data_IF_441226926307
#
_entry.id   IF_441226926307
#
_cell.length_a   1.000
_cell.length_b   1.000
_cell.length_c   1.000
_cell.angle_alpha   90.00
_cell.angle_beta   90.00
_cell.angle_gamma   90.00
#
_symmetry.space_group_name_H-M   'P 1'
#
loop_
_entity.id
_entity.type
_entity.pdbx_description
1 polymer ?
#
# COMPACT_ATOMS: atom_id res chain seq x y z
N UNK A 1 21.97 -7.71 2.77
CA UNK A 1 20.18 -8.13 1.76
C UNK A 1 19.61 -7.64 0.52
N UNK A 2 20.79 -6.51 0.64
CA UNK A 2 20.31 -5.83 -0.48
C UNK A 2 20.94 -6.62 -1.75
N UNK A 3 21.70 -7.50 -1.78
CA UNK A 3 22.29 -8.67 -2.59
C UNK A 3 21.13 -9.36 -3.24
N UNK A 4 20.33 -9.88 -2.72
CA UNK A 4 19.25 -11.14 -2.74
C UNK A 4 18.06 -10.76 -3.44
N UNK A 5 17.64 -9.22 -3.41
CA UNK A 5 16.46 -9.18 -4.43
C UNK A 5 17.37 -7.96 -5.08
N UNK A 6 16.73 -8.59 -6.53
CA UNK A 6 16.86 -6.98 -7.53
C UNK A 6 15.70 -5.61 -7.60
N UNK A 7 16.50 -4.63 -8.22
CA UNK A 7 15.36 -3.38 -7.73
C UNK A 7 14.38 -3.42 -8.70
N UNK A 8 13.43 -2.07 -8.19
CA UNK A 8 11.75 -2.07 -9.02
C UNK A 8 12.05 -1.45 -10.04
N UNK A 9 12.88 -0.85 -10.30
CA UNK A 9 13.73 0.38 -10.91
C UNK A 9 14.37 -0.78 -12.09
N UNK A 10 15.56 -1.11 -11.82
CA UNK A 10 15.74 -2.65 -13.01
C UNK A 10 14.60 -3.36 -13.52
N UNK A 11 13.55 -4.25 -12.42
CA UNK A 11 12.48 -4.20 -13.00
C UNK A 11 11.33 -4.00 -14.09
N UNK A 12 11.12 -2.63 -13.77
CA UNK A 12 10.44 -1.59 -14.60
C UNK A 12 10.64 -1.63 -16.12
N UNK A 13 12.49 -1.65 -16.07
CA UNK A 13 13.14 -1.39 -17.33
C UNK A 13 13.09 -2.56 -18.01
N UNK A 14 13.28 -3.67 -17.16
CA UNK A 14 13.10 -4.90 -17.86
C UNK A 14 12.10 -5.16 -18.68
N UNK A 15 10.47 -4.65 -18.01
CA UNK A 15 9.11 -4.79 -18.53
C UNK A 15 9.02 -4.29 -19.65
N UNK A 16 9.62 -3.12 -19.41
CA UNK A 16 9.53 -2.36 -20.60
C UNK A 16 10.21 -2.73 -22.28
N UNK A 17 11.15 -2.86 -22.00
CA UNK A 17 12.01 -4.34 -23.09
C UNK A 17 11.36 -5.65 -23.44
N UNK A 18 9.87 -5.91 -22.83
CA UNK A 18 9.45 -7.02 -23.18
C UNK A 18 9.77 -8.13 -22.61
N UNK A 19 10.61 -8.14 -21.31
CA UNK A 19 11.28 -9.24 -20.37
C UNK A 19 10.54 -9.92 -19.68
N UNK A 20 10.54 -10.92 -19.02
CA UNK A 20 10.15 -11.48 -18.07
C UNK A 20 10.89 -11.23 -16.76
N UNK A 21 10.23 -10.80 -15.26
CA UNK A 21 10.53 -10.87 -14.32
C UNK A 21 10.18 -11.39 -13.43
N UNK A 22 10.72 -11.99 -12.15
CA UNK A 22 9.85 -13.07 -10.74
C UNK A 22 9.64 -11.68 -10.05
N UNK A 23 8.16 -11.79 -9.81
CA UNK A 23 7.46 -11.03 -7.96
C UNK A 23 7.45 -12.15 -7.27
N UNK A 24 7.65 -11.83 -6.13
CA UNK A 24 7.29 -12.67 -5.00
C UNK A 24 6.62 -12.13 -3.71
N UNK A 25 5.41 -13.16 -3.46
CA UNK A 25 5.26 -12.54 -1.84
C UNK A 25 5.42 -12.76 -0.73
N UNK A 26 4.68 -12.14 0.34
CA UNK A 26 5.58 -12.35 1.57
C UNK A 26 4.88 -13.69 2.09
N UNK A 27 6.45 -13.72 2.92
CA UNK A 27 6.35 -15.42 3.41
C UNK A 27 5.35 -15.89 4.20
N UNK A 28 4.83 -14.58 4.71
CA UNK A 28 3.27 -15.20 5.64
C UNK A 28 1.89 -15.06 5.20
N UNK A 29 1.66 -15.47 3.30
CA UNK A 29 1.09 -15.07 2.72
C UNK A 29 1.05 -16.35 2.19
N UNK A 30 1.40 -16.59 0.74
CA UNK A 30 1.62 -17.33 -0.29
C UNK A 30 3.00 -17.97 -0.36
N UNK A 31 3.93 -17.14 0.17
CA UNK A 31 5.48 -17.13 -0.52
C UNK A 31 5.71 -18.24 -1.23
N UNK A 32 4.95 -17.03 -2.33
CA UNK A 32 5.10 -17.83 -4.15
C UNK A 32 5.78 -16.85 -4.84
N UNK A 33 6.66 -17.15 -5.59
CA UNK A 33 6.99 -16.58 -6.65
C UNK A 33 6.28 -16.57 -8.22
N UNK A 34 6.20 -15.51 -9.21
CA UNK A 34 5.04 -15.64 -10.42
C UNK A 34 6.40 -15.46 -11.42
N UNK A 35 6.51 -15.65 -12.83
CA UNK A 35 6.89 -15.33 -13.67
C UNK A 35 5.63 -13.86 -14.25
N UNK A 36 6.24 -12.89 -14.35
CA UNK A 36 5.15 -11.40 -14.81
C UNK A 36 6.18 -10.87 -15.91
N UNK A 37 5.20 -11.04 -17.00
CA UNK A 37 5.45 -10.02 -18.22
C UNK A 37 4.34 -9.08 -18.02
N UNK A 38 4.28 -7.37 -19.12
CA UNK A 38 3.34 -6.93 -19.55
C UNK A 38 2.31 -7.38 -20.78
N UNK A 39 1.62 -7.52 -20.47
CA UNK A 39 0.20 -8.08 -21.74
C UNK A 39 0.70 -7.66 -22.87
N UNK A 40 0.86 -6.46 -23.19
CA UNK A 40 0.62 -5.46 -24.12
C UNK A 40 1.79 -6.38 -24.94
N UNK A 41 3.19 -6.44 -24.16
CA UNK A 41 4.37 -7.18 -25.05
C UNK A 41 4.34 -8.54 -25.10
N UNK A 42 3.52 -9.18 -24.57
CA UNK A 42 3.56 -10.84 -24.66
C UNK A 42 3.87 -11.43 -26.14
N UNK A 43 4.27 -12.66 -26.52
CA UNK A 43 4.71 -13.02 -27.54
C UNK A 43 4.82 -14.48 -27.70
N UNK A 44 4.36 -15.33 -27.96
CA UNK A 44 4.40 -17.27 -27.94
C UNK A 44 5.42 -17.79 -27.57
N UNK A 45 6.81 -17.03 -27.56
CA UNK A 45 7.79 -17.43 -26.80
C UNK A 45 7.71 -17.36 -25.30
N UNK A 46 7.15 -16.14 -24.76
CA UNK A 46 7.32 -15.40 -23.83
C UNK A 46 6.14 -16.95 -22.94
N UNK A 47 4.92 -17.08 -23.39
CA UNK A 47 4.08 -18.07 -23.15
C UNK A 47 4.61 -19.28 -23.10
N UNK A 48 5.49 -19.88 -24.10
CA UNK A 48 5.87 -21.05 -23.81
C UNK A 48 7.12 -21.40 -22.86
N UNK A 49 7.86 -19.92 -22.50
CA UNK A 49 8.90 -19.83 -21.65
C UNK A 49 7.75 -20.12 -20.00
N UNK A 50 7.32 -19.30 -20.00
CA UNK A 50 6.32 -19.84 -18.52
C UNK A 50 5.51 -21.06 -18.61
N UNK A 51 4.88 -21.62 -19.86
CA UNK A 51 4.36 -22.90 -19.68
C UNK A 51 5.54 -23.89 -19.14
N UNK A 52 7.06 -24.18 -20.14
CA UNK A 52 7.63 -24.88 -19.59
C UNK A 52 8.77 -24.82 -18.80
N UNK A 53 8.74 -23.45 -18.04
CA UNK A 53 9.69 -23.54 -17.01
C UNK A 53 9.09 -23.08 -16.34
N UNK A 54 8.12 -21.67 -15.81
CA UNK A 54 7.15 -22.03 -14.60
C UNK A 54 6.07 -22.71 -14.08
N UNK A 55 5.61 -23.50 -15.39
CA UNK A 55 4.67 -25.02 -15.24
C UNK A 55 3.73 -24.51 -13.97
N UNK A 56 3.29 -23.20 -14.22
CA UNK A 56 1.91 -22.46 -13.45
C UNK A 56 0.89 -22.76 -14.16
N UNK A 57 -0.15 -21.65 -13.83
CA UNK A 57 -1.02 -21.56 -14.40
C UNK A 57 -1.15 -20.22 -15.50
N UNK A 58 -1.13 -19.80 -16.13
CA UNK A 58 -1.39 -18.70 -17.00
C UNK A 58 -2.57 -17.91 -16.80
N UNK A 59 -2.45 -16.87 -16.35
CA UNK A 59 -3.34 -15.82 -16.20
C UNK A 59 -3.05 -14.26 -16.98
N UNK A 60 -4.35 -14.12 -16.59
CA UNK A 60 -3.82 -12.58 -17.74
C UNK A 60 -4.53 -11.87 -16.50
N UNK A 61 -3.86 -10.36 -15.92
CA UNK A 61 -4.47 -9.58 -14.82
C UNK A 61 -4.37 -8.19 -15.47
N UNK A 62 -5.80 -8.02 -15.39
CA UNK A 62 -6.22 -6.60 -15.57
C UNK A 62 -6.28 -5.64 -14.95
N UNK A 63 -6.41 -4.11 -15.25
CA UNK A 63 -7.27 -3.49 -13.98
C UNK A 63 -8.80 -3.70 -14.62
N UNK A 64 -9.53 -2.49 -13.69
CA UNK A 64 -11.12 -2.65 -13.68
C UNK A 64 -11.87 -1.87 -14.82
N UNK A 65 -10.47 -1.05 -15.68
CA UNK A 65 -11.76 0.05 -17.04
C UNK A 65 -11.35 -2.03 -18.18
N UNK A 66 -10.42 -2.24 -18.22
CA UNK A 66 -10.13 -3.50 -19.26
C UNK A 66 -11.45 -4.46 -18.94
N UNK A 67 -11.25 -5.08 -17.68
CA UNK A 67 -11.93 -6.48 -17.26
C UNK A 67 -14.13 -5.59 -17.29
N UNK A 68 -14.01 -4.54 -17.03
CA UNK A 68 -15.47 -4.16 -17.65
C UNK A 68 -15.80 -3.86 -18.87
N UNK A 69 -14.87 -3.15 -19.65
CA UNK A 69 -14.62 -3.18 -21.23
C UNK A 69 -15.05 -4.30 -21.87
N UNK A 70 -14.24 -5.30 -21.65
CA UNK A 70 -14.54 -6.75 -22.13
C UNK A 70 -15.49 -7.64 -21.73
N UNK A 71 -16.16 -7.18 -20.59
CA UNK A 71 -17.17 -7.60 -19.79
C UNK A 71 -16.98 -8.90 -18.75
N UNK A 72 -15.54 -8.98 -18.50
CA UNK A 72 -14.96 -10.57 -17.80
C UNK A 72 -15.61 -10.39 -16.38
N UNK A 73 -16.71 -11.49 -16.74
CA UNK A 73 -17.78 -11.58 -15.48
C UNK A 73 -16.58 -12.13 -14.02
N UNK A 74 -16.99 -11.52 -12.98
CA UNK A 74 -16.38 -12.87 -12.01
C UNK A 74 -16.75 -14.63 -12.33
N UNK A 75 -16.30 -15.00 -11.94
CA UNK A 75 -16.16 -17.07 -12.64
C UNK A 75 -17.27 -17.58 -11.71
N UNK A 76 -17.54 -16.71 -10.11
CA UNK A 76 -18.38 -17.36 -9.24
C UNK A 76 -19.00 -16.36 -9.14
N UNK A 77 -20.33 -16.43 -7.92
CA UNK A 77 -20.94 -15.31 -7.80
C UNK A 77 -20.47 -14.87 -6.02
N UNK A 78 -19.97 -16.25 -5.40
CA UNK A 78 -19.60 -15.92 -3.54
C UNK A 78 -18.06 -16.17 -4.29
N UNK A 79 -17.24 -15.85 -3.58
CA UNK A 79 -15.89 -15.91 -3.89
C UNK A 79 -15.30 -16.38 -1.96
N UNK A 80 -15.07 -17.80 -1.88
CA UNK A 80 -14.91 -18.43 -0.78
C UNK A 80 -13.55 -18.75 -1.05
N UNK A 81 -12.17 -18.09 -1.93
CA UNK A 81 -11.28 -17.90 -1.84
C UNK A 81 -10.27 -17.09 -1.01
N UNK A 82 -9.55 -17.80 0.16
CA UNK A 82 -8.96 -17.41 1.48
C UNK A 82 -7.91 -15.76 1.05
N UNK A 83 -7.51 -16.09 0.02
CA UNK A 83 -6.94 -14.50 -0.32
C UNK A 83 -7.77 -13.47 -1.46
N UNK A 84 -8.97 -13.96 -1.78
CA UNK A 84 -10.09 -12.73 -2.74
C UNK A 84 -9.78 -12.72 -3.61
N UNK A 85 -8.95 -13.85 -4.85
CA UNK A 85 -8.43 -13.87 -6.08
C UNK A 85 -9.44 -13.74 -6.98
N UNK A 86 -9.89 -12.34 -7.49
CA UNK A 86 -10.89 -11.81 -8.30
C UNK A 86 -10.97 -12.88 -9.70
N UNK A 87 -10.87 -14.44 -9.86
CA UNK A 87 -10.62 -15.10 -11.36
C UNK A 87 -11.96 -14.62 -11.80
N UNK A 88 -11.59 -14.17 -13.22
CA UNK A 88 -13.10 -14.31 -13.88
C UNK A 88 -13.51 -15.47 -14.94
N UNK A 89 -14.36 -15.66 -15.91
CA UNK A 89 -14.86 -16.77 -16.76
C UNK A 89 -13.19 -16.74 -17.67
N UNK A 90 -12.92 -17.97 -18.03
CA UNK A 90 -11.80 -18.18 -18.91
C UNK A 90 -12.31 -17.13 -20.36
N UNK A 91 -11.48 -17.15 -21.01
CA UNK A 91 -11.52 -16.40 -22.54
C UNK A 91 -10.34 -17.11 -23.34
N UNK A 92 -10.91 -17.25 -24.54
CA UNK A 92 -10.06 -17.35 -26.20
C UNK A 92 -10.67 -16.46 -27.32
N UNK A 93 -9.54 -15.97 -27.82
CA UNK A 93 -10.11 -14.82 -28.85
C UNK A 93 -10.26 -15.68 -29.91
N UNK A 94 -11.50 -15.08 -30.92
CA UNK A 94 -12.30 -15.69 -31.86
C UNK A 94 -11.42 -16.10 -33.13
N UNK A 95 -11.53 -17.04 -34.04
CA UNK A 95 -10.80 -17.35 -35.20
C UNK A 95 -10.72 -16.56 -35.94
N UNK A 96 -11.41 -15.35 -35.58
CA UNK A 96 -11.07 -14.34 -36.84
C UNK A 96 -9.77 -13.54 -36.94
N UNK A 97 -9.29 -13.94 -35.66
CA UNK A 97 -7.91 -13.67 -35.08
C UNK A 97 -6.78 -14.45 -35.76
N UNK A 98 -6.91 -15.44 -35.99
CA UNK A 98 -5.88 -17.05 -36.34
C UNK A 98 -6.13 -17.64 -35.19
N UNK A 99 -6.71 -17.78 -34.30
CA UNK A 99 -6.49 -18.79 -33.38
C UNK A 99 -7.25 -19.78 -33.83
N UNK A 100 -6.76 -21.19 -33.70
CA UNK A 100 -7.30 -22.26 -33.35
C UNK A 100 -7.84 -22.78 -32.32
N UNK A 101 -7.04 -23.69 -31.56
CA UNK A 101 -7.96 -24.48 -30.39
C UNK A 101 -8.65 -23.41 -29.13
N UNK A 102 -7.28 -22.66 -29.03
CA UNK A 102 -7.11 -21.65 -28.04
C UNK A 102 -5.90 -22.15 -27.24
N UNK A 103 -5.46 -23.12 -27.44
CA UNK A 103 -3.85 -23.41 -25.90
C UNK A 103 -2.98 -23.20 -26.22
N UNK A 104 -2.63 -23.18 -27.81
CA UNK A 104 -1.05 -23.24 -27.88
C UNK A 104 -0.52 -21.86 -27.48
N UNK A 105 0.82 -21.71 -27.83
CA UNK A 105 1.22 -20.68 -27.38
C UNK A 105 1.21 -18.89 -28.14
N UNK A 106 0.87 -19.58 -29.00
CA UNK A 106 0.39 -18.14 -29.94
C UNK A 106 -0.88 -18.09 -30.07
N UNK A 107 -1.56 -19.23 -29.44
CA UNK A 107 -3.32 -18.83 -29.16
C UNK A 107 -3.27 -17.93 -28.11
N UNK A 108 -2.69 -18.60 -27.19
CA UNK A 108 -3.27 -17.89 -25.99
C UNK A 108 -2.38 -15.97 -25.72
N UNK A 109 -1.34 -15.77 -26.69
CA UNK A 109 -0.96 -14.62 -26.81
C UNK A 109 -1.15 -13.88 -27.38
N UNK A 110 -2.33 -14.27 -28.31
CA UNK A 110 -3.05 -13.46 -29.57
C UNK A 110 -4.54 -13.47 -28.49
N UNK A 111 -4.85 -14.12 -27.68
CA UNK A 111 -5.73 -14.07 -26.71
C UNK A 111 -5.70 -12.67 -25.60
N UNK A 112 -4.44 -13.05 -25.09
CA UNK A 112 -3.99 -12.17 -24.32
C UNK A 112 -3.77 -10.45 -24.85
N UNK A 113 -3.50 -10.44 -25.83
CA UNK A 113 -3.68 -8.92 -27.37
C UNK A 113 -4.78 -8.63 -27.59
N UNK A 114 -5.93 -9.12 -28.18
CA UNK A 114 -7.29 -9.14 -28.25
C UNK A 114 -8.15 -8.47 -26.80
N UNK A 115 -7.39 -9.25 -25.64
CA UNK A 115 -8.14 -8.70 -24.53
C UNK A 115 -8.15 -7.45 -23.86
N UNK A 116 -7.18 -6.90 -24.40
CA UNK A 116 -6.07 -5.96 -24.11
C UNK A 116 -6.28 -4.62 -24.99
N UNK A 117 -6.81 -5.16 -26.04
CA UNK A 117 -6.65 -4.01 -27.45
C UNK A 117 -7.31 -3.19 -27.35
N UNK A 118 -7.53 -1.38 -27.43
CA UNK A 118 -8.46 -0.52 -27.33
C UNK A 118 -9.52 -0.73 -28.16
N UNK A 119 -9.51 -1.49 -29.70
CA UNK A 119 -10.59 -1.84 -30.65
C UNK A 119 -10.90 -2.69 -29.93
N UNK A 120 -10.87 -3.84 -29.21
CA UNK A 120 -11.44 -4.41 -29.22
C UNK A 120 -12.78 -4.36 -28.02
N UNK A 121 -13.81 -5.81 -28.96
CA UNK A 121 -15.28 -5.47 -28.29
C UNK A 121 -15.20 -6.94 -27.77
N UNK A 122 -16.26 -7.23 -26.51
CA UNK A 122 -16.83 -8.11 -25.98
C UNK A 122 -17.03 -9.63 -26.28
N UNK A 123 -17.58 -9.61 -27.75
CA UNK A 123 -17.44 -10.37 -29.05
C UNK A 123 -16.52 -10.75 -29.77
N UNK A 124 -15.57 -10.43 -29.13
CA UNK A 124 -14.01 -10.84 -29.88
C UNK A 124 -13.51 -12.03 -29.00
N UNK A 125 -14.36 -12.17 -28.05
CA UNK A 125 -14.02 -12.90 -27.06
C UNK A 125 -14.68 -14.09 -27.17
N UNK A 126 -14.13 -15.60 -27.19
CA UNK A 126 -14.79 -16.48 -26.69
C UNK A 126 -15.03 -16.88 -25.11
N UNK A 127 -16.07 -17.67 -24.52
CA UNK A 127 -16.03 -18.05 -23.07
C UNK A 127 -16.67 -19.30 -23.12
N UNK A 128 -16.35 -20.64 -22.60
CA UNK A 128 -14.61 -20.33 -21.90
C UNK A 128 -13.47 -20.63 -22.80
N UNK A 129 -12.57 -20.17 -22.39
CA UNK A 129 -11.45 -20.37 -23.06
C UNK A 129 -9.96 -20.74 -22.27
N UNK A 130 -8.99 -20.76 -22.28
CA UNK A 130 -8.04 -21.38 -21.99
C UNK A 130 -6.78 -20.18 -21.12
N UNK A 131 -6.95 -19.11 -21.49
CA UNK A 131 -6.75 -17.82 -20.65
C UNK A 131 -7.84 -17.78 -19.26
N UNK A 132 -7.17 -17.34 -18.54
CA UNK A 132 -7.96 -17.02 -16.90
C UNK A 132 -7.37 -15.69 -16.66
N UNK A 133 -8.57 -14.45 -16.89
CA UNK A 133 -8.19 -13.51 -16.68
C UNK A 133 -8.49 -13.10 -15.25
N UNK A 134 -7.61 -12.44 -14.42
CA UNK A 134 -8.19 -12.05 -12.84
C UNK A 134 -7.93 -10.18 -12.92
N UNK A 135 -8.89 -9.92 -12.45
CA UNK A 135 -9.35 -8.21 -12.24
C UNK A 135 -8.37 -7.95 -10.77
N UNK A 136 -7.65 -7.33 -10.87
CA UNK A 136 -6.69 -6.39 -9.98
C UNK A 136 -7.96 -5.50 -9.01
N UNK A 137 -7.36 -5.15 -7.95
CA UNK A 137 -7.73 -4.30 -6.78
C UNK A 137 -7.58 -2.80 -7.18
N UNK A 138 -8.25 -1.75 -7.16
CA UNK A 138 -8.47 -0.50 -8.32
C UNK A 138 -6.78 0.23 -7.76
N UNK A 139 -6.53 -0.28 -6.26
CA UNK A 139 -5.57 0.59 -5.24
C UNK A 139 -4.12 0.08 -5.56
N UNK A 140 -3.98 -1.37 -6.54
CA UNK A 140 -3.31 -2.20 -6.76
C UNK A 140 -2.34 -2.45 -5.46
N UNK A 141 -1.13 -3.34 -5.26
CA UNK A 141 -0.72 -4.08 -4.38
C UNK A 141 -0.59 -2.80 -2.69
N UNK A 142 -1.24 -1.72 -2.85
CA UNK A 142 -1.59 -0.89 -1.29
C UNK A 142 -2.73 -1.22 -1.49
N UNK A 143 -3.62 -1.80 -1.79
CA UNK A 143 -4.70 -2.35 -1.97
C UNK A 143 -4.97 -4.10 -1.44
N UNK A 144 -4.41 -4.26 -2.73
CA UNK A 144 -3.53 -5.77 -2.09
C UNK A 144 -2.56 -6.82 -2.44
N UNK A 145 -1.85 -7.16 -1.29
CA UNK A 145 -0.70 -7.53 -1.60
C UNK A 145 -0.05 -8.61 -2.35
N UNK A 146 -0.82 -9.34 -3.83
CA UNK A 146 -0.63 -10.25 -4.37
C UNK A 146 0.34 -9.68 -5.56
N UNK A 147 0.69 -11.03 -6.28
CA UNK A 147 0.76 -10.87 -7.43
C UNK A 147 0.58 -10.39 -8.75
N UNK A 148 -1.36 -10.91 -8.81
CA UNK A 148 -2.12 -9.73 -9.66
C UNK A 148 -2.31 -8.36 -9.59
N UNK A 149 -2.08 -7.64 -8.50
CA UNK A 149 -1.99 -6.40 -8.33
C UNK A 149 -0.05 -5.73 -8.73
N UNK A 150 0.56 -6.47 -8.81
CA UNK A 150 1.95 -6.49 -8.67
C UNK A 150 2.23 -6.41 -9.77
N UNK A 151 1.57 -7.39 -11.01
CA UNK A 151 1.76 -7.36 -12.23
C UNK A 151 0.89 -5.91 -13.44
N UNK A 152 0.00 -6.18 -12.67
CA UNK A 152 -0.82 -4.85 -13.11
C UNK A 152 -0.24 -3.33 -12.99
N UNK A 153 0.09 -2.83 -11.61
CA UNK A 153 1.05 -2.01 -11.61
C UNK A 153 2.04 -1.72 -11.88
N UNK A 154 2.89 -2.59 -11.93
CA UNK A 154 4.40 -2.48 -13.25
C UNK A 154 4.27 -2.63 -14.36
N UNK A 155 3.32 -3.04 -15.17
CA UNK A 155 2.91 -2.62 -16.34
C UNK A 155 2.53 -1.07 -16.62
N UNK A 156 1.50 -0.43 -15.23
CA UNK A 156 1.38 0.94 -15.35
C UNK A 156 2.66 2.13 -14.82
N UNK A 157 3.37 1.07 -14.16
CA UNK A 157 4.88 2.03 -13.56
C UNK A 157 5.78 1.88 -14.60
N UNK A 158 5.76 1.00 -16.04
CA UNK A 158 6.36 0.69 -17.12
C UNK A 158 5.55 1.86 -18.26
N UNK A 159 4.77 2.44 -17.66
CA UNK A 159 4.03 3.31 -18.90
C UNK A 159 3.27 2.21 -20.26
N UNK A 160 2.66 1.16 -19.64
CA UNK A 160 2.27 0.20 -20.65
C UNK A 160 0.91 0.17 -19.75
N UNK A 161 -0.01 -0.54 -20.92
CA UNK A 161 -1.20 -0.76 -20.40
C UNK A 161 -1.28 -1.77 -19.12
N UNK A 162 -1.83 -1.52 -18.66
CA UNK A 162 -2.11 -1.63 -16.77
C UNK A 162 -2.70 -3.39 -17.10
N UNK A 163 -2.10 -4.01 -17.64
CA UNK A 163 -2.56 -5.48 -17.79
C UNK A 163 -1.15 -6.20 -17.47
N UNK A 164 -0.91 -7.02 -16.95
CA UNK A 164 -0.02 -8.21 -16.66
C UNK A 164 -0.20 -9.51 -17.15
N UNK A 165 1.06 -10.27 -17.59
CA UNK A 165 0.73 -11.54 -17.44
C UNK A 165 1.51 -12.52 -16.27
N UNK A 166 0.75 -13.70 -15.72
CA UNK A 166 1.58 -13.83 -14.94
C UNK A 166 1.40 -16.04 -14.76
N UNK A 167 2.30 -16.45 -13.92
CA UNK A 167 2.75 -17.74 -14.07
C UNK A 167 3.29 -18.33 -12.93
N UNK A 168 2.53 -18.60 -11.64
CA UNK A 168 3.29 -19.31 -10.75
C UNK A 168 4.54 -20.68 -11.20
N UNK A 169 5.69 -20.41 -10.06
CA UNK A 169 6.77 -20.88 -10.57
C UNK A 169 6.72 -22.54 -9.56
N UNK A 170 6.76 -23.41 -10.51
CA UNK A 170 7.00 -24.65 -9.87
C UNK A 170 8.39 -25.38 -9.74
N UNK A 171 9.19 -25.96 -8.93
CA UNK A 171 9.92 -26.93 -8.58
C UNK A 171 9.27 -27.93 -9.55
N UNK A 172 10.42 -28.93 -10.50
CA UNK A 172 11.05 -29.79 -11.52
C UNK A 172 9.45 -31.24 -10.52
N UNK A 173 9.81 -31.07 -9.47
CA UNK A 173 8.78 -32.31 -8.74
C UNK A 173 7.96 -31.92 -8.52
N UNK A 174 6.72 -30.48 -9.25
CA UNK A 174 5.86 -30.50 -8.79
C UNK A 174 5.52 -29.45 -7.36
N UNK A 175 6.19 -29.02 -6.74
CA UNK A 175 6.28 -28.50 -5.31
C UNK A 175 6.63 -27.28 -5.57
N UNK A 176 6.18 -25.85 -5.05
CA UNK A 176 5.87 -24.71 -5.34
C UNK A 176 7.46 -24.33 -4.97
N UNK A 177 7.72 -23.23 -5.83
CA UNK A 177 9.24 -22.88 -5.32
C UNK A 177 9.03 -21.97 -4.71
N UNK A 178 10.28 -21.70 -3.50
CA UNK A 178 10.29 -20.76 -2.67
C UNK A 178 11.39 -20.09 -3.09
N UNK A 179 11.58 -18.60 -1.78
CA UNK A 179 12.51 -17.62 -1.86
C UNK A 179 13.73 -18.40 -2.50
N UNK A 180 14.59 -19.77 -1.79
CA UNK A 180 16.18 -19.69 -2.65
C UNK A 180 16.13 -20.76 -3.83
N UNK A 181 14.70 -21.23 -3.79
CA UNK A 181 14.89 -21.71 -5.38
C UNK A 181 14.26 -20.83 -6.08
N UNK A 182 13.61 -19.76 -6.61
CA UNK A 182 13.52 -18.77 -6.93
C UNK A 182 14.36 -17.54 -7.63
N UNK A 183 15.56 -17.39 -6.21
CA UNK A 183 16.71 -17.07 -6.41
C UNK A 183 17.64 -17.52 -7.61
N UNK A 184 17.86 -18.82 -7.45
CA UNK A 184 18.34 -19.55 -7.70
C UNK A 184 17.71 -19.67 -9.88
N UNK A 185 16.63 -19.89 -9.23
CA UNK A 185 15.69 -20.01 -11.13
C UNK A 185 15.65 -18.76 -11.43
N UNK A 186 16.25 -17.26 -10.97
CA UNK A 186 16.18 -15.98 -11.19
C UNK A 186 17.29 -15.74 -12.27
N UNK A 187 18.52 -16.34 -11.42
CA UNK A 187 20.42 -16.38 -11.61
C UNK A 187 20.47 -17.48 -13.06
N UNK A 188 19.76 -18.87 -13.04
CA UNK A 188 19.82 -19.83 -14.03
C UNK A 188 19.29 -19.34 -15.30
N UNK A 189 18.06 -17.94 -15.35
CA UNK A 189 17.17 -17.64 -16.73
C UNK A 189 18.29 -16.27 -16.65
N UNK A 190 18.64 -15.54 -16.27
CA UNK A 190 18.76 -14.19 -16.25
C UNK A 190 18.00 -13.06 -15.33
N UNK A 191 16.85 -13.20 -15.14
CA UNK A 191 15.96 -13.06 -14.48
C UNK A 191 15.89 -12.13 -13.67
N UNK A 192 15.25 -10.79 -13.48
CA UNK A 192 14.85 -9.86 -11.98
C UNK A 192 14.15 -10.65 -11.67
N UNK A 193 14.75 -10.40 -9.38
CA UNK A 193 13.84 -10.64 -8.85
C UNK A 193 13.43 -10.19 -7.81
N UNK A 194 12.19 -9.76 -7.99
CA UNK A 194 11.95 -8.51 -7.13
C UNK A 194 10.91 -9.18 -5.84
N UNK A 195 10.04 -8.12 -4.83
CA UNK A 195 8.96 -8.79 -3.92
C UNK A 195 7.81 -7.64 -4.36
N UNK A 196 6.23 -7.79 -3.98
CA UNK A 196 5.38 -7.02 -3.40
C UNK A 196 5.82 -5.90 -2.59
N UNK A 197 6.40 -6.72 -1.60
CA UNK A 197 6.86 -5.22 -0.43
C UNK A 197 7.79 -3.94 -0.63
N UNK A 198 8.45 -4.28 -2.08
CA UNK A 198 9.74 -3.46 -2.78
C UNK A 198 8.62 -2.80 -3.50
N UNK A 199 7.78 -3.57 -4.09
CA UNK A 199 6.65 -2.24 -5.00
C UNK A 199 6.13 -1.58 -4.36
N UNK A 200 5.55 -2.07 -3.02
CA UNK A 200 4.65 -1.11 -1.98
C UNK A 200 5.39 0.41 -1.76
N UNK A 201 6.64 -0.38 -1.13
CA UNK A 201 7.77 0.52 -0.96
C UNK A 201 8.09 1.94 -2.09
N UNK A 202 8.52 1.38 -3.07
CA UNK A 202 8.60 1.96 -4.51
C UNK A 202 7.12 3.42 -4.94
N UNK A 203 6.05 2.69 -4.74
CA UNK A 203 4.85 3.46 -5.18
C UNK A 203 4.39 4.70 -3.72
N UNK A 204 4.95 3.91 -3.04
CA UNK A 204 4.07 4.85 -1.64
C UNK A 204 5.52 6.22 -1.79
N UNK A 205 6.64 5.89 -2.47
CA UNK A 205 7.56 7.17 -2.37
C UNK A 205 7.76 7.61 -3.53
N UNK A 206 7.02 7.16 -4.86
CA UNK A 206 7.41 7.81 -5.75
C UNK A 206 5.75 8.24 -6.45
N UNK A 207 4.80 7.96 -5.86
CA UNK A 207 3.54 8.69 -6.16
C UNK A 207 2.30 8.88 -5.68
N UNK A 208 1.72 10.11 -5.38
CA UNK A 208 1.05 10.90 -4.89
C UNK A 208 -0.56 10.31 -4.88
N UNK A 209 -1.29 9.97 -3.77
CA UNK A 209 -2.07 9.75 -3.43
C UNK A 209 -3.45 10.51 -2.67
N UNK A 210 -2.18 11.44 -2.21
CA UNK A 210 -3.70 12.50 -1.49
C UNK A 210 -3.66 13.59 -2.37
N UNK A 211 -4.94 14.16 -2.30
CA UNK A 211 -5.49 15.27 -2.93
C UNK A 211 -6.37 16.62 -1.95
N UNK A 212 -5.51 17.63 -2.35
CA UNK A 212 -6.27 18.99 -1.30
C UNK A 212 -7.56 18.94 -1.95
N UNK A 213 -8.85 18.72 -1.15
CA UNK A 213 -10.13 18.70 -1.52
C UNK A 213 -11.02 19.97 -1.10
N UNK A 214 -10.80 21.13 0.03
CA UNK A 214 -11.02 22.27 0.89
C UNK A 214 -10.37 22.91 0.96
N UNK A 215 -9.84 23.79 1.84
CA UNK A 215 -9.51 25.13 2.85
C UNK A 215 -10.13 26.47 2.97
N UNK A 216 -9.97 26.43 4.44
CA UNK A 216 -10.48 28.04 4.66
C UNK A 216 -9.64 28.44 6.25
N UNK A 217 -9.91 29.19 6.54
CA UNK A 217 -9.79 29.69 8.22
C UNK A 217 -10.02 29.23 9.38
N UNK A 218 -9.65 28.67 10.21
CA UNK A 218 -10.03 28.21 11.28
C UNK A 218 -9.44 28.82 12.25
N UNK A 219 -10.48 30.13 13.23
CA UNK A 219 -10.21 29.93 14.66
C UNK A 219 -10.45 29.37 15.43
N UNK A 220 -9.58 29.14 16.52
CA UNK A 220 -9.45 27.64 17.86
C UNK A 220 -9.18 28.50 18.77
N UNK A 221 -9.59 27.80 19.80
CA UNK A 221 -8.72 28.19 21.14
C UNK A 221 -7.76 28.17 21.39
N UNK A 222 -6.63 27.81 20.61
CA UNK A 222 -5.27 27.80 20.55
C UNK A 222 -4.73 28.25 19.55
N UNK A 223 -5.20 29.43 18.47
CA UNK A 223 -4.79 30.47 17.82
C UNK A 223 -5.61 29.86 16.21
N UNK A 224 -5.04 30.87 15.49
CA UNK A 224 -5.59 30.68 14.26
C UNK A 224 -5.09 29.85 13.19
N UNK A 225 -5.62 29.16 12.71
CA UNK A 225 -5.18 28.51 11.21
C UNK A 225 -5.32 28.48 10.42
N UNK A 226 -4.79 27.95 9.18
CA UNK A 226 -5.76 27.33 8.13
C UNK A 226 -5.69 26.22 7.96
N UNK A 227 -7.06 25.78 7.41
CA UNK A 227 -7.17 24.30 7.56
C UNK A 227 -7.14 23.68 6.26
N UNK A 228 -6.66 22.87 6.17
CA UNK A 228 -6.81 22.23 4.53
C UNK A 228 -7.78 20.82 3.96
N UNK A 229 -8.42 19.97 3.99
CA UNK A 229 -8.80 18.75 3.62
C UNK A 229 -8.37 18.48 2.44
N UNK A 230 -7.79 17.12 2.78
CA UNK A 230 -7.01 16.25 2.23
C UNK A 230 -7.74 14.81 1.68
N UNK A 231 -7.91 14.06 0.76
CA UNK A 231 -8.51 13.06 0.48
C UNK A 231 -7.81 11.83 0.08
N UNK A 232 -7.44 10.65 0.66
CA UNK A 232 -6.65 9.54 0.05
C UNK A 232 -7.16 9.16 -0.90
N UNK A 233 -7.10 8.87 -2.16
CA UNK A 233 -7.51 8.42 -3.10
C UNK A 233 -7.84 6.75 -3.56
N UNK A 234 -6.93 5.98 -2.54
CA UNK A 234 -6.86 5.03 -2.33
C UNK A 234 -7.80 4.31 -1.39
N UNK A 235 -8.17 4.80 -0.65
CA UNK A 235 -9.16 4.24 0.39
C UNK A 235 -10.32 4.88 0.69
N UNK A 236 -10.61 6.33 0.60
CA UNK A 236 -11.41 7.55 0.61
C UNK A 236 -11.44 8.54 1.56
N UNK A 237 -10.65 8.02 2.35
CA UNK A 237 -10.03 8.69 3.34
C UNK A 237 -10.19 10.10 3.27
N UNK A 238 -10.45 11.11 3.94
CA UNK A 238 -10.08 12.50 4.52
C UNK A 238 -9.86 12.42 5.82
N UNK A 239 -8.36 13.20 5.39
CA UNK A 239 -7.24 13.87 6.11
C UNK A 239 -7.29 15.31 6.68
N UNK A 240 -6.65 15.79 7.71
CA UNK A 240 -6.65 17.43 7.80
C UNK A 240 -5.60 17.75 8.25
N UNK A 241 -4.90 19.10 7.47
CA UNK A 241 -3.48 19.83 7.43
C UNK A 241 -4.27 21.30 8.36
N UNK A 242 -3.92 21.42 9.50
CA UNK A 242 -3.97 23.10 9.90
C UNK A 242 -2.48 23.38 9.98
N UNK A 243 -2.34 24.60 8.97
CA UNK A 243 -0.78 25.23 8.98
C UNK A 243 -0.77 26.67 9.42
N UNK A 244 0.37 27.06 9.31
CA UNK A 244 0.78 28.49 10.26
C UNK A 244 1.69 29.02 9.23
N UNK A 245 1.69 29.85 8.45
CA UNK A 245 2.69 30.95 8.50
C UNK A 245 3.62 30.03 7.27
N UNK A 246 3.54 29.09 6.34
CA UNK A 246 4.69 28.28 5.80
C UNK A 246 5.27 28.83 4.73
N UNK A 247 4.99 30.36 4.24
CA UNK A 247 5.97 31.24 3.48
C UNK A 247 6.90 31.73 4.20
N UNK A 248 7.01 31.68 5.36
CA UNK A 248 7.72 32.29 6.36
C UNK A 248 8.92 31.37 5.82
N UNK A 249 10.55 32.31 5.04
CA UNK A 249 11.59 31.25 4.68
C UNK A 249 12.16 31.41 5.98
N UNK A 250 12.21 32.18 6.62
CA UNK A 250 12.93 32.83 7.87
C UNK A 250 13.46 31.56 9.23
N UNK A 251 12.11 30.83 9.34
CA UNK A 251 12.19 30.10 10.07
C UNK A 251 12.23 28.23 9.97
N UNK A 252 12.19 27.11 10.23
CA UNK A 252 12.54 25.99 10.08
C UNK A 252 11.12 25.32 10.87
N UNK A 253 9.57 25.45 9.63
CA UNK A 253 8.61 24.78 10.45
C UNK A 253 8.45 23.73 11.33
N UNK A 254 7.51 24.08 12.47
CA UNK A 254 7.54 22.67 13.33
C UNK A 254 6.12 21.85 13.27
N UNK A 255 6.25 20.45 12.89
CA UNK A 255 5.66 19.66 11.91
C UNK A 255 5.01 19.11 13.10
N UNK A 256 4.05 18.62 13.49
CA UNK A 256 3.12 17.57 14.32
C UNK A 256 2.12 16.71 13.04
N UNK A 257 2.82 15.02 12.93
CA UNK A 257 2.33 14.10 12.66
C UNK A 257 1.24 13.30 13.58
N UNK A 258 -0.05 14.13 13.97
CA UNK A 258 -1.32 13.46 14.98
C UNK A 258 -1.90 12.56 14.58
N UNK A 259 -2.11 11.19 14.99
CA UNK A 259 -3.29 10.10 14.70
C UNK A 259 -4.34 10.47 15.54
N UNK A 260 -5.69 10.04 14.70
CA UNK A 260 -6.86 10.35 15.46
C UNK A 260 -6.99 9.16 16.84
N UNK A 261 -7.86 10.39 17.97
CA UNK A 261 -8.29 10.12 18.97
C UNK A 261 -9.53 10.52 19.32
N UNK A 262 -10.92 9.67 18.79
CA UNK A 262 -11.70 10.43 19.35
C UNK A 262 -11.85 10.28 20.78
N UNK A 263 -11.56 9.76 21.35
CA UNK A 263 -11.97 9.82 22.68
C UNK A 263 -10.79 10.73 23.65
N UNK A 264 -9.96 10.91 23.28
CA UNK A 264 -8.72 12.13 23.65
C UNK A 264 -9.35 13.31 23.25
N UNK A 265 -8.65 13.39 21.79
CA UNK A 265 -9.12 14.54 20.92
C UNK A 265 -10.37 15.10 21.64
N UNK A 266 -11.47 14.62 21.30
CA UNK A 266 -13.12 14.99 21.63
C UNK A 266 -13.44 14.88 22.77
N UNK A 267 -13.56 13.78 23.15
CA UNK A 267 -14.35 13.97 24.96
C UNK A 267 -12.97 13.96 25.81
N UNK A 268 -11.47 14.62 25.75
CA UNK A 268 -11.05 15.13 26.50
C UNK A 268 -10.75 13.68 27.51
N UNK A 269 -10.91 12.11 27.02
CA UNK A 269 -10.24 11.34 28.20
C UNK A 269 -9.03 11.41 28.98
N UNK A 270 -8.91 10.58 30.11
CA UNK A 270 -7.93 10.66 30.73
C UNK A 270 -7.02 9.55 30.93
N UNK A 271 -7.70 8.45 29.98
CA UNK A 271 -6.92 6.91 29.65
C UNK A 271 -5.25 7.49 29.18
N UNK A 272 -5.67 8.46 27.93
CA UNK A 272 -4.34 8.71 27.15
C UNK A 272 -4.29 10.38 27.36
N UNK A 273 -3.03 10.27 26.45
CA UNK A 273 -2.00 11.76 26.54
C UNK A 273 -2.91 12.53 25.09
N UNK A 274 -3.39 12.02 24.50
CA UNK A 274 -4.12 12.63 22.81
C UNK A 274 -4.30 13.70 22.82
N UNK A 275 -4.85 13.95 23.52
CA UNK A 275 -5.81 15.29 23.52
C UNK A 275 -4.93 16.50 23.90
N UNK A 276 -4.00 16.45 25.35
CA UNK A 276 -3.32 17.33 25.87
C UNK A 276 -1.86 17.39 24.33
N UNK A 277 -1.64 16.29 23.69
CA UNK A 277 -0.68 16.36 22.54
C UNK A 277 -1.50 17.16 21.75
N UNK A 278 -2.38 17.05 21.33
CA UNK A 278 -2.92 18.00 20.29
C UNK A 278 -2.90 19.26 20.41
N UNK A 279 -3.44 19.54 21.75
CA UNK A 279 -3.86 20.98 22.03
C UNK A 279 -2.18 21.61 22.50
N UNK A 280 -1.70 20.87 22.90
CA UNK A 280 0.35 21.51 23.24
C UNK A 280 0.77 21.64 21.68
N UNK A 281 0.69 20.90 21.21
CA UNK A 281 1.09 21.14 19.80
C UNK A 281 0.49 22.34 18.72
N UNK A 282 -0.65 22.34 18.79
CA UNK A 282 -1.52 23.34 18.60
C UNK A 282 -0.66 24.42 18.97
N UNK A 283 -0.94 24.82 20.47
CA UNK A 283 0.02 25.93 21.22
C UNK A 283 0.96 26.54 21.02
N UNK A 284 1.99 25.48 20.61
CA UNK A 284 3.45 25.33 20.27
C UNK A 284 4.03 26.04 18.88
N UNK A 285 2.41 25.79 17.99
CA UNK A 285 2.66 26.16 16.40
C UNK A 285 2.51 27.46 16.53
N UNK A 286 1.15 27.99 17.43
CA UNK A 286 0.55 29.45 17.56
C UNK A 286 2.37 30.41 17.94
N UNK A 287 2.66 30.19 19.41
CA UNK A 287 3.76 30.89 19.38
C UNK A 287 5.22 30.82 19.04
N UNK A 288 5.26 29.58 17.92
CA UNK A 288 5.94 29.74 17.33
C UNK A 288 5.76 30.48 15.78
N UNK A 289 4.92 30.54 15.62
CA UNK A 289 4.81 31.19 14.77
C UNK A 289 4.48 30.47 13.15
N UNK A 290 5.19 29.39 13.18
CA UNK A 290 5.09 28.72 12.03
C UNK A 290 5.13 27.27 11.76
N UNK A 291 4.29 26.89 11.10
CA UNK A 291 4.44 25.28 11.21
C UNK A 291 2.53 24.37 10.93
N UNK A 292 2.38 23.10 10.97
CA UNK A 292 1.85 22.64 10.59
C UNK A 292 1.11 20.82 11.67
N UNK A 293 -0.05 20.98 11.74
CA UNK A 293 -0.53 19.61 12.04
C UNK A 293 -0.94 18.98 11.09
N UNK A 294 -0.60 17.62 10.78
CA UNK A 294 -1.23 16.47 10.08
C UNK A 294 -1.99 15.98 10.41
N UNK A 295 -3.07 15.89 10.41
CA UNK A 295 -4.23 15.06 11.81
C UNK A 295 -4.50 13.75 10.44
N UNK A 296 -4.04 12.49 10.88
CA UNK A 296 -4.20 11.59 10.53
C UNK A 296 -5.85 10.77 10.94
N UNK A 297 -6.70 10.83 10.21
CA UNK A 297 -7.61 9.98 10.48
C UNK A 297 -8.04 8.40 10.39
N UNK A 298 -8.76 7.43 10.77
CA UNK A 298 -8.58 5.86 10.33
C UNK A 298 -7.14 5.57 11.37
N UNK A 299 -6.35 6.03 12.42
CA UNK A 299 -5.36 5.96 13.25
C UNK A 299 -6.19 5.34 14.64
N UNK A 300 -7.12 5.24 15.11
CA UNK A 300 -7.83 5.45 16.13
C UNK A 300 -7.87 3.43 16.91
N UNK A 301 -6.94 3.71 18.00
CA UNK A 301 -6.84 2.57 18.60
C UNK A 301 -5.04 1.70 18.08
N UNK A 302 -4.34 2.59 17.37
CA UNK A 302 -3.57 2.34 16.66
C UNK A 302 -3.61 1.41 15.12
N UNK A 303 -5.22 1.61 14.48
CA UNK A 303 -5.32 1.62 13.50
C UNK A 303 -6.48 0.28 13.81
N UNK A 304 -6.56 -0.49 14.95
CA UNK A 304 -7.83 -1.37 15.34
C UNK A 304 -8.97 -0.56 15.21
N UNK A 305 -9.34 0.72 15.07
CA UNK A 305 -10.61 0.81 14.85
C UNK A 305 -11.56 1.47 16.27
N UNK A 306 -12.68 2.22 16.01
CA UNK A 306 -12.81 2.91 17.42
C UNK A 306 -14.23 1.41 18.43
N UNK A 307 -14.54 0.84 17.75
CA UNK A 307 -14.83 -0.51 18.69
C UNK A 307 -14.25 -0.97 19.03
N UNK A 308 -13.17 -1.77 18.18
CA UNK A 308 -11.85 -2.70 19.23
C UNK A 308 -11.45 -1.85 20.05
N UNK A 309 -10.98 -0.21 20.13
CA UNK A 309 -10.63 0.46 20.68
C UNK A 309 -10.88 0.27 22.20
N UNK A 310 -12.20 0.62 22.33
CA UNK A 310 -13.81 0.42 23.34
C UNK A 310 -13.43 -1.04 23.96
N UNK A 311 -13.21 -1.86 23.21
CA UNK A 311 -13.36 -4.04 23.53
C UNK A 311 -11.74 -3.05 24.01
N UNK A 312 -10.27 -2.86 23.55
CA UNK A 312 -9.30 -2.62 24.65
C UNK A 312 -9.58 -2.05 25.72
N UNK A 313 -10.13 -1.34 26.12
CA UNK A 313 -10.56 -0.54 26.85
C UNK A 313 -10.69 -1.31 28.06
N UNK A 314 -11.78 -1.91 27.85
CA UNK A 314 -12.14 -3.59 28.83
C UNK A 314 -11.66 -3.90 29.26
N UNK A 315 -10.42 -4.59 28.49
CA UNK A 315 -9.50 -5.44 28.55
C UNK A 315 -8.32 -4.59 29.49
N UNK A 316 -7.92 -3.18 29.47
CA UNK A 316 -6.96 -2.45 29.99
C UNK A 316 -7.57 -2.75 31.59
N UNK A 317 -9.27 -2.27 31.74
CA UNK A 317 -9.41 -2.24 33.20
C UNK A 317 -9.88 -3.80 33.71
N UNK A 318 -9.41 -5.06 33.20
CA UNK A 318 -9.08 -6.26 33.61
C UNK A 318 -7.18 -6.17 33.96
N UNK A 319 -6.70 -5.15 33.90
CA UNK A 319 -5.46 -5.13 33.87
C UNK A 319 -4.28 -5.26 32.59
N UNK A 320 -4.78 -5.65 31.28
CA UNK A 320 -3.96 -5.78 30.09
C UNK A 320 -3.49 -4.31 29.85
N UNK A 321 -2.49 -4.46 29.31
CA UNK A 321 -1.94 -3.13 29.40
C UNK A 321 -2.33 -2.86 27.46
N UNK A 322 -1.85 -2.08 27.03
CA UNK A 322 -2.28 -1.71 25.44
C UNK A 322 -1.54 -2.42 24.24
N UNK A 323 -1.06 -3.01 24.50
CA UNK A 323 -0.13 -4.16 23.41
C UNK A 323 -0.66 -5.50 23.67
N UNK A 324 -0.53 -5.92 24.65
CA UNK A 324 -1.45 -6.78 24.97
C UNK A 324 -2.73 -7.15 24.99
N UNK A 325 -3.53 -5.70 24.89
CA UNK A 325 -5.02 -5.81 24.41
C UNK A 325 -5.46 -6.05 23.47
N UNK A 326 -4.65 -5.36 22.16
CA UNK A 326 -4.42 -5.35 20.83
C UNK A 326 -4.14 -6.42 20.32
N UNK A 327 -3.10 -7.64 20.95
CA UNK A 327 -3.15 -8.42 21.03
C UNK A 327 -3.84 -9.74 21.21
N UNK A 328 -4.05 -9.48 21.90
CA UNK A 328 -5.16 -10.36 22.70
C UNK A 328 -6.67 -10.57 21.41
N UNK A 329 -7.24 -9.23 21.20
CA UNK A 329 -8.12 -9.09 19.97
C UNK A 329 -7.63 -9.35 18.71
N UNK A 330 -6.52 -9.75 18.33
CA UNK A 330 -5.82 -10.58 17.60
C UNK A 330 -5.22 -9.16 16.16
N UNK A 331 -4.92 -8.27 16.78
CA UNK A 331 -4.30 -7.09 16.01
C UNK A 331 -3.15 -7.34 16.43
N UNK A 332 -2.30 -6.80 15.35
CA UNK A 332 -0.92 -6.33 15.90
C UNK A 332 -0.70 -5.28 16.48
N UNK A 333 0.92 -5.11 17.18
CA UNK A 333 0.38 -3.78 18.41
C UNK A 333 0.24 -2.34 17.60
N UNK A 334 0.57 -2.10 16.11
CA UNK A 334 0.42 -1.04 15.50
C UNK A 334 0.36 -1.31 14.36
N UNK A 335 -0.71 -1.02 13.82
CA UNK A 335 -1.00 -0.92 12.18
C UNK A 335 -1.37 0.57 11.36
N UNK A 336 -0.84 1.66 12.10
CA UNK A 336 -0.62 2.66 11.34
C UNK A 336 0.58 2.85 10.43
N UNK A 337 -0.31 3.47 9.18
CA UNK A 337 0.42 3.81 8.02
C UNK A 337 0.60 5.42 8.24
N UNK A 338 2.02 5.96 8.33
CA UNK A 338 2.26 7.37 7.94
C UNK A 338 2.59 7.63 6.93
N UNK A 339 2.44 6.83 5.39
CA UNK A 339 2.78 7.09 3.86
C UNK A 339 1.97 7.93 3.76
N UNK A 340 0.98 8.01 4.10
CA UNK A 340 -0.18 9.37 4.15
C UNK A 340 -0.15 10.76 4.53
N UNK A 341 0.13 10.50 5.54
CA UNK A 341 0.97 11.94 6.35
C UNK A 341 2.29 12.63 5.92
N UNK A 342 2.84 11.79 5.24
CA UNK A 342 4.59 11.80 4.54
C UNK A 342 3.81 12.61 2.86
N UNK A 343 2.99 12.29 2.84
CA UNK A 343 2.45 12.59 1.24
C UNK A 343 1.78 13.70 1.32
N UNK A 344 0.84 14.42 2.83
CA UNK A 344 0.62 15.24 2.85
C UNK A 344 1.53 16.53 3.21
N UNK A 345 2.57 16.08 4.15
CA UNK A 345 3.45 17.16 4.18
C UNK A 345 4.64 17.64 2.73
N UNK A 346 4.79 16.94 2.14
CA UNK A 346 5.34 17.37 0.64
C UNK A 346 4.32 17.69 -0.24
N UNK A 347 3.08 17.73 0.13
CA UNK A 347 2.30 18.67 -0.73
C UNK A 347 2.22 19.73 0.07
N UNK A 348 1.96 20.19 0.95
CA UNK A 348 2.78 21.04 1.89
C UNK A 348 4.06 21.47 1.19
N UNK A 349 4.72 21.28 0.68
CA UNK A 349 6.29 21.82 0.57
C UNK A 349 7.53 21.79 1.92
N UNK A 350 6.35 20.95 2.54
CA UNK A 350 7.42 20.91 3.91
C UNK A 350 8.33 19.36 3.63
N UNK A 351 9.41 19.41 2.76
CA UNK A 351 10.56 18.80 2.93
C UNK A 351 11.55 18.60 4.03
N UNK A 352 11.78 19.67 4.71
CA UNK A 352 12.68 19.65 5.97
C UNK A 352 12.23 20.60 6.66
N UNK A 353 11.77 19.93 7.95
CA UNK A 353 11.73 20.36 9.58
C UNK A 353 11.97 20.37 10.48
N UNK A 354 11.13 20.87 11.58
CA UNK A 354 11.63 20.02 12.92
C UNK A 354 10.25 19.11 13.66
N UNK A 355 9.98 18.25 13.72
CA UNK A 355 9.80 17.06 14.25
C UNK A 355 8.66 17.00 16.20
N UNK A 356 7.45 17.94 15.93
CA UNK A 356 6.83 17.35 17.03
C UNK A 356 6.72 16.03 17.77
N UNK A 357 7.45 14.72 18.06
CA UNK A 357 6.68 13.82 18.58
C UNK A 357 7.74 12.93 19.85
N UNK A 358 6.93 12.51 20.55
CA UNK A 358 7.93 11.49 21.89
C UNK A 358 8.06 10.29 20.66
N UNK A 359 7.25 9.79 20.09
CA UNK A 359 7.77 8.95 19.34
C UNK A 359 9.06 8.53 17.98
N UNK A 360 9.64 7.92 17.93
CA UNK A 360 11.01 7.48 17.17
C UNK A 360 10.64 6.95 16.23
N UNK A 361 9.35 6.21 16.54
CA UNK A 361 8.65 5.59 15.18
C UNK A 361 8.42 5.92 14.08
N UNK A 362 7.91 7.57 14.51
CA UNK A 362 7.62 8.74 13.38
C UNK A 362 8.70 9.02 12.95
N UNK A 363 9.62 9.13 12.88
CA UNK A 363 10.48 9.19 12.49
C UNK A 363 11.60 8.64 11.76
N UNK A 364 11.82 7.40 11.85
CA UNK A 364 12.00 6.33 11.04
C UNK A 364 10.99 6.22 9.53
N UNK A 365 9.61 6.21 10.01
CA UNK A 365 8.19 6.25 9.30
C UNK A 365 8.59 7.16 8.10
N UNK A 366 9.23 8.05 8.03
CA UNK A 366 9.25 9.66 7.21
C UNK A 366 10.69 9.63 6.25
N UNK A 367 11.97 8.35 6.40
CA UNK A 367 12.89 8.45 6.23
C UNK A 367 13.23 8.01 4.94
N UNK A 368 11.74 6.91 4.32
CA UNK A 368 11.72 6.62 3.10
C UNK A 368 10.79 7.42 2.21
N UNK A 369 11.23 8.66 2.43
CA UNK A 369 10.33 10.06 1.38
C UNK A 369 11.31 11.13 1.71
N UNK A 370 11.63 11.68 0.49
CA UNK A 370 12.60 12.63 0.50
C UNK A 370 11.69 14.38 1.49
N UNK A 371 12.53 13.83 2.77
CA UNK A 371 12.06 14.13 3.81
C UNK A 371 13.02 14.44 4.95
N UNK A 372 13.89 15.26 4.93
CA UNK A 372 14.75 15.61 6.03
C UNK A 372 13.94 16.04 7.73
N UNK A 373 14.28 15.13 8.65
CA UNK A 373 13.80 15.90 9.97
C UNK A 373 15.23 16.97 10.78
N UNK A 374 15.16 17.76 10.91
CA UNK A 374 16.24 18.64 11.42
C UNK A 374 16.51 18.29 13.08
N UNK A 375 15.78 18.68 13.98
CA UNK A 375 15.13 18.04 15.20
C UNK A 375 14.19 17.56 15.54
N UNK A 376 14.06 17.02 16.75
CA UNK A 376 12.88 16.75 17.33
C UNK A 376 12.52 17.82 18.35
N UNK A 377 11.33 18.30 18.35
CA UNK A 377 10.20 18.84 20.10
C UNK A 377 9.82 17.63 20.46
N UNK A 378 10.44 17.65 21.95
CA UNK A 378 9.21 17.16 22.51
C UNK A 378 8.08 18.39 22.98
N UNK A 379 7.53 17.10 23.32
CA UNK A 379 6.01 17.66 23.69
C UNK A 379 5.58 17.16 25.34
N UNK A 380 5.45 18.10 26.54
CA UNK A 380 4.86 17.56 27.95
C UNK A 380 3.88 16.67 27.38
N UNK A 381 3.67 15.66 28.51
CA UNK A 381 2.55 14.91 28.35
C UNK A 381 2.20 14.56 30.16
N UNK A 382 1.33 15.24 30.45
CA UNK A 382 0.91 15.20 31.98
C UNK A 382 0.56 13.63 32.01
N UNK A 383 0.64 13.43 33.19
CA UNK A 383 0.53 12.04 34.01
C UNK A 383 -0.42 11.98 35.49
N UNK A 384 -1.40 11.75 34.84
CA UNK A 384 -2.70 11.30 35.79
C UNK A 384 -2.48 9.96 36.32
N UNK A 385 -3.59 9.82 37.57
CA UNK A 385 -3.81 8.75 38.00
C UNK A 385 -4.51 7.59 37.26
N UNK A 386 -5.02 8.11 36.22
CA UNK A 386 -5.31 6.99 34.80
C UNK A 386 -4.88 6.81 33.56
N UNK A 387 -3.68 7.82 33.53
CA UNK A 387 -2.95 7.38 32.06
C UNK A 387 -1.70 6.78 32.73
N UNK A 388 -1.08 6.52 34.06
CA UNK A 388 0.12 6.05 34.71
C UNK A 388 0.53 4.61 34.10
N UNK A 389 -0.07 4.06 33.97
CA UNK A 389 -0.02 2.88 33.51
C UNK A 389 0.59 2.58 31.62
N UNK A 390 -0.91 3.60 31.41
CA UNK A 390 -0.55 3.65 29.83
C UNK A 390 0.74 4.31 29.31
N UNK A 391 1.25 5.69 30.14
CA UNK A 391 2.11 6.39 29.94
C UNK A 391 3.64 5.75 30.29
N UNK A 392 3.68 4.29 30.79
CA UNK A 392 4.95 3.01 31.58
C UNK A 392 4.75 2.33 30.19
N UNK A 393 3.60 2.04 30.00
CA UNK A 393 3.59 1.05 28.42
C UNK A 393 4.17 1.60 27.49
N UNK A 394 3.97 3.05 27.26
CA UNK A 394 4.90 4.05 25.87
C UNK A 394 6.36 3.80 26.10
N UNK A 395 6.87 4.03 27.69
CA UNK A 395 8.05 3.91 28.04
C UNK A 395 8.47 2.59 27.54
N UNK A 396 8.09 1.57 28.46
CA UNK A 396 8.81 0.31 28.44
C UNK A 396 8.69 -0.24 26.80
N UNK A 397 7.79 -0.59 26.73
CA UNK A 397 7.53 -1.81 25.40
C UNK A 397 7.12 -1.00 24.04
N UNK A 398 7.25 0.81 24.22
CA UNK A 398 7.43 1.04 22.92
C UNK A 398 8.46 1.97 22.38
N UNK A 399 9.54 2.41 23.46
CA UNK A 399 10.75 3.26 23.40
C UNK A 399 10.00 4.61 22.91
N UNK A 400 9.14 4.98 23.93
CA UNK A 400 8.77 6.50 23.95
C UNK A 400 9.75 7.30 24.48
N UNK A 401 10.61 8.64 23.97
CA UNK A 401 10.80 9.56 24.50
C UNK A 401 10.36 10.42 25.43
N UNK A 402 9.86 9.98 26.69
CA UNK A 402 9.01 10.71 27.44
C UNK A 402 10.01 11.10 28.71
#
# INVERSE_FOLDING_TARGET
>A
MEDFFDTVESAIEDLKNGKIVIVADDESRENEGDLVCAAELVTPEIINFMTTKGRGLICLTVDRKIAKKMQLHQMVEDNTESHGCAFTVSVDAQSKFGTTTGISAADRATTIKVAIDDNSVPEDLRRPGHIFPIQARKGGVLERVGQTEASVDLARLAGLKPAGVICEILNPDGTMARRDDLRKFANENGIKFITVAQIIAYRLTHERFVKRIAQAHLPTKHGTFEVIAYKNELDGVEHIALIKNLDDKTKIPAVRMHSECLTGDVFGSLKCDCGDQLANSMQYIEDYGCGAIVYLRHHEGRGIGLANKIKAYHLQDGGRDTVEANVDLGFAPDLRDYGVGAQILLDLGLKRFNLITNNPKKIVALKGYDIEIVDRIAIPCPINKYNEFYMRTKKEKMEHLL
#
